data_IF_098823594609
#
_entry.id   IF_098823594609
#
_cell.length_a   1.000
_cell.length_b   1.000
_cell.length_c   1.000
_cell.angle_alpha   90.00
_cell.angle_beta   90.00
_cell.angle_gamma   90.00
#
_symmetry.space_group_name_H-M   'P 1'
#
loop_
_entity.id
_entity.type
_entity.pdbx_description
1 polymer ?
#
# COMPACT_ATOMS: atom_id res chain seq x y z
N UNK A 1 -9.09 0.22 -5.52
CA UNK A 1 -9.80 -0.52 -4.47
C UNK A 1 -9.02 0.45 -3.37
N UNK A 2 -10.13 0.46 -2.26
CA UNK A 2 -9.70 0.92 -0.50
C UNK A 2 -10.07 -0.17 0.35
N UNK A 3 -9.21 -0.18 1.18
CA UNK A 3 -9.25 -1.38 2.58
C UNK A 3 -9.39 -0.19 3.61
N UNK A 4 -10.29 -0.47 4.21
CA UNK A 4 -10.35 -0.27 5.87
C UNK A 4 -9.05 -0.72 6.78
N UNK A 5 -8.46 0.04 7.14
CA UNK A 5 -6.92 -0.81 7.82
C UNK A 5 -6.93 -0.12 9.54
N UNK A 6 -6.81 -0.47 9.94
CA UNK A 6 -6.23 0.13 11.63
C UNK A 6 -5.10 0.55 11.67
N UNK A 7 -4.66 1.52 12.69
CA UNK A 7 -3.58 1.80 12.84
C UNK A 7 -2.72 0.76 13.72
N UNK A 8 -3.61 0.18 14.35
CA UNK A 8 -2.84 -1.01 15.50
C UNK A 8 -2.82 -2.20 14.70
N UNK A 9 -2.82 -2.42 13.74
CA UNK A 9 -3.02 -3.33 12.67
C UNK A 9 -1.19 -3.84 12.35
N UNK A 10 -1.34 -5.07 12.81
CA UNK A 10 -0.13 -5.57 12.49
C UNK A 10 0.36 -5.92 11.49
N UNK A 11 2.04 -5.78 10.84
CA UNK A 11 2.50 -5.91 9.59
C UNK A 11 1.67 -7.40 8.48
N UNK A 12 1.51 -8.62 9.57
CA UNK A 12 1.05 -9.66 9.52
C UNK A 12 -0.88 -9.61 9.36
N UNK A 13 -1.71 -8.96 9.40
CA UNK A 13 -3.02 -8.93 9.66
C UNK A 13 -2.52 -7.88 8.07
N UNK A 14 -1.90 -6.65 8.20
CA UNK A 14 -2.01 -6.10 6.51
C UNK A 14 -1.75 -6.25 5.43
N UNK A 15 -0.96 -7.51 5.68
CA UNK A 15 -0.35 -8.56 4.80
C UNK A 15 -1.31 -9.64 4.41
N UNK A 16 -2.04 -10.19 5.07
CA UNK A 16 -3.22 -10.73 4.81
C UNK A 16 -4.25 -10.32 4.38
N UNK A 17 -5.07 -9.02 4.49
CA UNK A 17 -5.25 -8.01 4.19
C UNK A 17 -5.72 -8.02 2.83
N UNK A 18 -4.22 -7.30 2.58
CA UNK A 18 -3.73 -7.34 1.28
C UNK A 18 -3.86 -8.28 0.31
N UNK A 19 -3.05 -9.57 0.67
CA UNK A 19 -3.58 -11.15 -0.24
C UNK A 19 -4.64 -11.36 -0.53
N UNK A 20 -5.59 -11.16 0.47
CA UNK A 20 -7.27 -11.61 0.69
C UNK A 20 -8.06 -10.41 -0.70
N UNK A 21 -7.67 -9.66 -0.43
CA UNK A 21 -8.55 -8.55 -1.16
C UNK A 21 -7.89 -7.72 -2.41
N UNK A 22 -6.35 -7.49 -2.35
CA UNK A 22 -6.11 -7.21 -3.28
C UNK A 22 -5.60 -8.03 -4.64
N UNK A 23 -4.77 -8.69 -3.85
CA UNK A 23 -4.29 -9.95 -4.86
C UNK A 23 -5.31 -11.21 -5.61
N UNK A 24 -6.03 -11.56 -4.71
CA UNK A 24 -7.51 -12.26 -5.02
C UNK A 24 -8.26 -11.56 -6.24
N UNK A 25 -8.28 -10.40 -6.16
CA UNK A 25 -9.12 -9.26 -7.21
C UNK A 25 -8.45 -9.23 -8.22
N UNK A 26 -7.28 -8.38 -8.06
CA UNK A 26 -6.48 -8.15 -9.25
C UNK A 26 -5.04 -9.30 -10.13
N UNK A 27 -4.88 -10.09 -8.90
CA UNK A 27 -4.16 -11.03 -9.58
C UNK A 27 -2.88 -10.75 -8.98
N UNK A 28 -1.39 -11.99 -9.26
CA UNK A 28 -0.21 -11.13 -8.80
C UNK A 28 0.47 -10.19 -9.38
N UNK A 29 0.86 -8.99 -8.81
CA UNK A 29 1.25 -7.87 -9.52
C UNK A 29 2.95 -8.47 -9.18
N UNK A 30 3.10 -7.59 -10.49
CA UNK A 30 4.61 -7.49 -10.61
C UNK A 30 5.50 -7.01 -9.85
N UNK A 31 4.89 -5.43 -9.75
CA UNK A 31 6.10 -4.26 -9.30
C UNK A 31 4.65 -3.52 -8.54
N UNK A 32 5.47 -3.53 -7.09
CA UNK A 32 4.70 -2.58 -5.94
C UNK A 32 5.31 -1.59 -5.57
N UNK A 33 4.64 -0.32 -5.43
CA UNK A 33 5.18 0.88 -5.13
C UNK A 33 4.78 0.97 -3.34
N UNK A 34 5.22 1.15 -2.60
CA UNK A 34 4.91 1.19 -1.03
C UNK A 34 5.96 2.12 -0.47
N UNK A 35 4.86 3.16 0.45
CA UNK A 35 5.34 4.05 1.50
C UNK A 35 6.36 3.23 2.48
N UNK A 36 7.52 3.77 2.73
CA UNK A 36 8.39 3.43 4.23
C UNK A 36 7.55 2.92 5.24
N UNK A 37 6.70 2.86 5.30
CA UNK A 37 5.81 2.45 6.95
C UNK A 37 6.34 0.82 7.47
N UNK A 38 6.87 0.87 8.54
CA UNK A 38 7.64 -0.36 8.88
C UNK A 38 7.03 -1.51 8.84
N UNK A 39 4.89 -1.32 8.40
CA UNK A 39 4.63 -2.56 8.39
C UNK A 39 5.31 -3.95 6.83
N UNK A 40 5.12 -2.35 6.04
CA UNK A 40 5.47 -2.43 5.07
C UNK A 40 7.08 -2.57 4.64
N UNK A 41 7.88 -2.37 5.70
CA UNK A 41 9.15 -2.78 5.78
C UNK A 41 9.72 -3.73 6.21
N UNK A 42 8.85 -4.71 6.90
CA UNK A 42 8.50 -5.82 7.96
C UNK A 42 9.76 -7.40 6.98
N UNK A 43 10.51 -7.85 7.83
CA UNK A 43 11.06 -9.12 7.29
C UNK A 43 10.03 -10.34 6.53
N UNK A 44 8.55 -9.91 7.08
CA UNK A 44 7.51 -10.92 6.70
C UNK A 44 7.06 -10.74 5.22
N UNK A 45 7.15 -9.40 5.29
CA UNK A 45 6.65 -8.15 3.72
C UNK A 45 7.50 -8.65 2.90
N UNK A 46 8.93 -8.25 2.94
CA UNK A 46 10.09 -8.80 1.86
C UNK A 46 10.24 -10.55 1.77
N UNK A 47 10.44 -11.15 2.49
CA UNK A 47 9.80 -12.85 2.16
C UNK A 47 8.57 -13.11 1.79
N UNK A 48 7.69 -12.41 2.18
CA UNK A 48 6.60 -12.44 1.07
C UNK A 48 6.84 -12.82 -0.03
N UNK A 49 7.02 -11.46 -0.85
CA UNK A 49 7.41 -10.56 -2.27
C UNK A 49 8.35 -11.35 -3.10
N UNK A 50 9.35 -12.10 -2.17
CA UNK A 50 10.13 -13.01 -2.50
C UNK A 50 9.89 -14.17 -3.35
N UNK A 51 8.61 -14.88 -2.27
CA UNK A 51 8.76 -16.07 -2.65
C UNK A 51 7.36 -15.84 -4.11
N UNK A 52 6.48 -14.93 -4.18
CA UNK A 52 5.86 -14.45 -5.24
C UNK A 52 6.33 -14.30 -6.28
N UNK A 53 7.55 -13.87 -6.62
CA UNK A 53 8.83 -12.84 -7.60
C UNK A 53 8.01 -11.51 -7.76
N UNK A 54 7.60 -10.87 -6.75
CA UNK A 54 6.35 -9.34 -6.98
C UNK A 54 8.08 -8.63 -6.21
N UNK A 55 8.07 -7.91 -6.96
CA UNK A 55 9.09 -6.45 -7.18
C UNK A 55 8.60 -5.10 -5.90
N UNK A 56 8.73 -5.12 -4.91
CA UNK A 56 8.56 -4.00 -3.83
C UNK A 56 9.56 -3.05 -3.93
N UNK A 57 9.42 -2.18 -4.11
CA UNK A 57 9.74 -0.73 -4.37
C UNK A 57 9.53 1.03 -3.47
N UNK A 58 10.53 0.85 -2.49
CA UNK A 58 9.86 1.99 -1.75
C UNK A 58 9.71 3.46 -2.59
N UNK A 59 8.95 4.29 -2.24
CA UNK A 59 8.92 5.58 -2.74
C UNK A 59 9.67 6.27 -1.59
N UNK A 60 10.45 6.83 -2.36
CA UNK A 60 11.19 8.40 -1.23
C UNK A 60 10.11 9.65 -1.14
N UNK A 61 10.44 9.87 0.00
CA UNK A 61 9.06 11.06 0.76
C UNK A 61 9.42 12.26 -0.31
N UNK A 62 9.88 12.63 -1.52
CA UNK A 62 10.12 13.23 -2.19
C UNK A 62 10.62 12.24 -3.83
N UNK A 63 10.06 12.54 -4.53
CA UNK A 63 10.17 11.83 -5.75
C UNK A 63 9.31 12.07 -7.13
N UNK A 64 9.12 13.93 -6.78
CA UNK A 64 7.85 14.26 -7.62
C UNK A 64 7.70 14.22 -9.25
N UNK A 65 8.51 12.83 -9.67
CA UNK A 65 8.90 12.67 -11.20
C UNK A 65 8.80 11.56 -11.32
N UNK A 66 7.83 10.50 -10.87
CA UNK A 66 7.29 9.18 -11.21
C UNK A 66 6.54 8.62 -10.65
N UNK A 67 5.56 9.31 -9.64
CA UNK A 67 4.98 9.04 -8.75
C UNK A 67 3.48 9.88 -8.74
N UNK A 68 3.88 11.07 -9.45
CA UNK A 68 2.95 11.63 -9.85
C UNK A 68 1.43 11.91 -9.70
N UNK A 69 0.60 10.87 -10.43
CA UNK A 69 -0.78 9.89 -10.37
C UNK A 69 -0.84 9.22 -9.16
N UNK A 70 0.09 8.35 -8.45
CA UNK A 70 -0.12 7.61 -7.19
C UNK A 70 -0.44 8.64 -6.01
N UNK A 71 0.57 9.48 -6.00
CA UNK A 71 -0.04 10.73 -5.13
C UNK A 71 -0.73 11.86 -5.72
N UNK A 72 -0.75 12.02 -6.62
CA UNK A 72 -2.43 13.05 -7.09
C UNK A 72 -3.79 12.03 -6.43
N UNK A 73 -4.10 11.03 -6.91
CA UNK A 73 -4.52 9.49 -6.28
C UNK A 73 -4.82 9.71 -4.76
N UNK A 74 -3.56 9.94 -4.42
CA UNK A 74 -3.58 9.64 -2.49
C UNK A 74 -3.98 10.61 -2.12
N UNK A 75 -3.39 11.97 -2.48
CA UNK A 75 -3.94 13.25 -1.86
C UNK A 75 -5.71 13.39 -2.40
N UNK A 76 -5.82 13.31 -3.43
CA UNK A 76 -7.25 13.45 -3.76
C UNK A 76 -7.80 12.84 -2.77
N UNK A 77 -7.76 11.48 -2.84
CA UNK A 77 -9.00 10.37 -1.65
C UNK A 77 -8.46 11.14 -0.17
N UNK A 78 -7.31 11.69 0.24
CA UNK A 78 -7.52 12.33 1.31
C UNK A 78 -8.22 13.35 1.83
N UNK A 79 -7.87 14.26 0.35
CA UNK A 79 -8.95 15.25 0.39
C UNK A 79 -10.62 14.66 0.21
N UNK A 80 -11.54 14.13 -0.26
CA UNK A 80 -12.53 13.51 -0.41
C UNK A 80 -12.90 12.80 1.18
N UNK A 81 -11.64 12.38 1.81
CA UNK A 81 -12.37 11.31 3.18
C UNK A 81 -12.75 12.83 3.76
N UNK A 82 -11.60 13.44 3.71
CA UNK A 82 -11.63 14.89 5.11
C UNK A 82 -12.96 15.29 4.86
N UNK A 83 -13.13 15.32 3.44
CA UNK A 83 -14.61 16.56 3.04
C UNK A 83 -15.89 15.33 3.92
N UNK A 84 -15.75 14.16 3.98
CA UNK A 84 -17.46 13.27 4.59
C UNK A 84 -16.90 13.37 5.81
N UNK A 85 -15.45 13.07 6.68
CA UNK A 85 -15.86 12.77 8.29
C UNK A 85 -15.63 14.39 8.40
N UNK A 86 -15.79 15.73 8.16
CA UNK A 86 -15.46 16.88 8.50
C UNK A 86 -17.65 17.21 8.52
N UNK A 87 -18.60 16.41 8.58
CA UNK A 87 -20.06 16.24 9.07
C UNK A 87 -20.12 15.28 9.86
#
# INVERSE_FOLDING_TARGET
>A
MFLPCHKDDTAMETAIMIWNKVISHIGLLQNILSDRDPKFNSALWTNLHNLFGTKVSFATAYHPQTDGLAERMIKTLGDMIRRFCAY
#
